data_IF_617086243136
#
_entry.id   IF_617086243136
#
_cell.length_a   1.000
_cell.length_b   1.000
_cell.length_c   1.000
_cell.angle_alpha   90.00
_cell.angle_beta   90.00
_cell.angle_gamma   90.00
#
_symmetry.space_group_name_H-M   'P 1'
#
loop_
_entity.id
_entity.type
_entity.pdbx_description
1 polymer ?
#
# COMPACT_ATOMS: atom_id res chain seq x y z
N UNK A 1 -15.51 -50.19 -13.54
CA UNK A 1 -15.44 -49.46 -12.10
C UNK A 1 -14.45 -49.34 -12.64
N UNK A 2 -13.64 -47.98 -13.69
CA UNK A 2 -12.51 -47.66 -13.84
C UNK A 2 -11.69 -46.71 -12.49
N UNK A 3 -10.81 -47.06 -11.71
CA UNK A 3 -10.13 -46.01 -10.62
C UNK A 3 -9.04 -45.58 -11.08
N UNK A 4 -8.69 -44.51 -11.20
CA UNK A 4 -7.67 -43.86 -12.18
C UNK A 4 -7.08 -43.14 -10.67
N UNK A 5 -5.79 -43.75 -10.33
CA UNK A 5 -4.80 -43.83 -9.20
C UNK A 5 -4.18 -42.47 -9.61
N UNK A 6 -4.64 -41.38 -9.98
CA UNK A 6 -3.79 -40.05 -9.71
C UNK A 6 -2.27 -40.39 -8.87
N UNK A 7 -1.49 -39.83 -9.78
CA UNK A 7 -0.41 -39.50 -8.70
C UNK A 7 -0.19 -38.22 -8.18
N UNK A 8 0.28 -38.22 -6.80
CA UNK A 8 0.24 -37.30 -5.69
C UNK A 8 1.22 -35.78 -6.74
N UNK A 9 1.95 -36.11 -7.62
CA UNK A 9 2.83 -35.13 -8.31
C UNK A 9 1.26 -34.25 -9.25
N UNK A 10 0.98 -34.51 -9.91
CA UNK A 10 -0.11 -34.59 -10.38
C UNK A 10 -1.58 -33.45 -10.07
N UNK A 11 -1.59 -33.77 -8.37
CA UNK A 11 -2.39 -32.67 -7.38
C UNK A 11 -1.66 -31.64 -6.79
N UNK A 12 -0.63 -31.47 -6.97
CA UNK A 12 0.39 -31.04 -6.42
C UNK A 12 -0.01 -29.92 -7.47
N UNK A 13 0.56 -29.98 -9.21
CA UNK A 13 0.80 -29.30 -10.40
C UNK A 13 -0.85 -28.60 -10.67
N UNK A 14 -1.47 -29.37 -10.42
CA UNK A 14 -2.70 -28.82 -10.38
C UNK A 14 -3.29 -27.69 -8.74
N UNK A 15 -3.08 -27.88 -8.22
CA UNK A 15 -3.30 -26.93 -6.92
C UNK A 15 -2.13 -25.74 -7.28
N UNK A 16 -0.87 -25.74 -7.73
CA UNK A 16 -0.08 -24.89 -7.95
C UNK A 16 -0.28 -23.75 -8.63
N UNK A 17 -0.85 -24.48 -10.00
CA UNK A 17 -1.28 -23.93 -10.96
C UNK A 17 -3.21 -23.23 -10.62
N UNK A 18 -4.13 -23.98 -9.68
CA UNK A 18 -5.19 -22.80 -9.53
C UNK A 18 -4.45 -21.44 -8.53
N UNK A 19 -3.61 -21.67 -7.60
CA UNK A 19 -3.42 -20.78 -7.02
C UNK A 19 -2.58 -19.72 -7.48
N UNK A 20 -2.22 -20.02 -8.71
CA UNK A 20 -1.24 -18.71 -9.75
C UNK A 20 -2.35 -17.94 -10.08
N UNK A 21 -3.50 -18.64 -10.58
CA UNK A 21 -4.93 -17.51 -11.25
C UNK A 21 -5.45 -16.66 -10.29
N UNK A 22 -5.16 -17.01 -8.88
CA UNK A 22 -5.99 -15.84 -7.79
C UNK A 22 -5.32 -14.74 -8.27
N UNK A 23 -3.98 -14.95 -8.52
CA UNK A 23 -3.49 -13.24 -8.14
C UNK A 23 -3.26 -12.16 -9.08
N UNK A 24 -4.60 -12.43 -10.30
CA UNK A 24 -5.02 -11.47 -11.40
C UNK A 24 -6.26 -11.17 -11.17
N UNK A 25 -6.89 -11.31 -10.26
CA UNK A 25 -8.32 -10.89 -9.55
C UNK A 25 -8.30 -9.47 -9.03
N UNK A 26 -7.54 -8.97 -8.72
CA UNK A 26 -7.45 -7.67 -7.86
C UNK A 26 -7.14 -6.51 -8.63
N UNK A 27 -8.08 -6.49 -9.83
CA UNK A 27 -8.22 -5.39 -10.42
C UNK A 27 -9.02 -4.56 -9.78
N UNK A 28 -9.17 -3.25 -9.48
CA UNK A 28 -10.50 -2.38 -8.77
C UNK A 28 -11.28 -2.20 -10.00
N UNK A 29 -12.95 -2.31 -9.85
CA UNK A 29 -13.78 -1.91 -10.68
C UNK A 29 -13.42 -0.25 -11.71
N UNK A 30 -12.94 -0.17 -12.86
CA UNK A 30 -12.58 1.12 -12.85
C UNK A 30 -13.48 2.31 -12.87
N UNK A 31 -14.74 2.20 -12.80
CA UNK A 31 -16.02 3.08 -12.84
C UNK A 31 -15.66 3.56 -11.53
N UNK A 32 -15.28 3.22 -10.38
CA UNK A 32 -14.58 3.20 -8.85
C UNK A 32 -13.35 3.94 -8.84
N UNK A 33 -12.61 3.75 -10.04
CA UNK A 33 -11.44 4.44 -10.21
C UNK A 33 -11.84 6.29 -10.56
N UNK A 34 -12.72 6.06 -11.09
CA UNK A 34 -12.94 7.62 -11.84
C UNK A 34 -14.23 8.43 -11.07
N UNK A 35 -15.08 7.96 -10.10
CA UNK A 35 -15.48 8.76 -9.24
C UNK A 35 -15.19 9.87 -8.43
N UNK A 36 -15.27 10.49 -7.75
CA UNK A 36 -14.81 11.72 -7.22
C UNK A 36 -14.49 11.67 -6.26
N UNK A 37 -15.03 10.68 -5.61
CA UNK A 37 -14.96 10.63 -4.05
C UNK A 37 -14.35 10.13 -3.92
N UNK A 38 -14.03 8.84 -4.88
CA UNK A 38 -12.85 7.87 -4.64
C UNK A 38 -11.39 9.02 -4.91
N UNK A 39 -11.58 9.78 -5.64
CA UNK A 39 -10.26 11.07 -5.97
C UNK A 39 -10.25 11.64 -4.74
N UNK A 40 -11.44 12.08 -4.36
CA UNK A 40 -10.85 13.05 -3.14
C UNK A 40 -10.45 12.76 -1.89
N UNK A 41 -11.03 10.91 -1.43
CA UNK A 41 -10.44 10.55 -0.61
C UNK A 41 -9.20 10.09 -1.04
N UNK A 42 -8.43 9.53 -2.17
CA UNK A 42 -7.19 9.34 -2.58
C UNK A 42 -6.33 10.35 -2.18
N UNK A 43 -6.78 11.48 -2.60
CA UNK A 43 -5.81 12.93 -2.04
C UNK A 43 -5.28 13.09 -0.38
N UNK A 44 -7.12 12.62 0.01
CA UNK A 44 -6.83 13.20 1.42
C UNK A 44 -6.06 11.76 2.38
N UNK A 45 -6.03 10.48 1.53
CA UNK A 45 -4.95 9.14 2.37
C UNK A 45 -3.72 10.06 2.31
N UNK A 46 -3.62 10.40 1.02
CA UNK A 46 -1.95 10.58 0.48
C UNK A 46 -1.68 11.48 1.34
N UNK A 47 -2.16 12.59 1.52
CA UNK A 47 -1.66 13.58 2.35
C UNK A 47 -1.47 13.03 4.11
N UNK A 48 -2.31 11.93 4.59
CA UNK A 48 -2.31 11.56 5.76
C UNK A 48 -1.57 10.73 5.97
N UNK A 49 -0.82 10.44 4.90
CA UNK A 49 0.18 9.43 5.19
C UNK A 49 1.44 9.94 5.17
N UNK A 50 1.55 11.49 4.84
CA UNK A 50 2.51 12.53 4.97
C UNK A 50 2.58 12.84 6.27
N UNK A 51 1.52 13.46 6.74
CA UNK A 51 1.24 14.07 7.53
C UNK A 51 1.07 13.51 8.88
N UNK A 52 0.90 11.89 9.21
CA UNK A 52 0.31 11.28 10.26
C UNK A 52 1.45 11.29 11.41
N UNK A 53 0.77 11.38 12.37
CA UNK A 53 1.59 11.09 13.74
C UNK A 53 0.94 10.25 14.81
N UNK A 54 2.05 9.14 14.93
CA UNK A 54 1.10 7.83 15.96
C UNK A 54 0.89 8.58 17.30
N UNK A 55 -0.53 8.18 17.42
CA UNK A 55 -0.95 8.92 18.76
C UNK A 55 -1.31 10.19 18.99
N UNK A 56 -2.08 11.15 17.43
CA UNK A 56 -2.43 12.09 17.20
C UNK A 56 -3.19 12.12 15.87
N UNK A 57 -4.58 11.72 16.48
CA UNK A 57 -5.58 11.20 15.27
C UNK A 57 -6.59 12.55 14.58
N UNK A 58 -5.67 13.90 14.84
CA UNK A 58 -5.51 15.00 14.35
C UNK A 58 -5.06 15.70 13.41
N UNK A 59 -3.91 14.55 12.98
CA UNK A 59 -3.12 14.78 11.80
C UNK A 59 -3.56 13.91 10.92
N UNK A 60 -4.77 13.25 11.14
CA UNK A 60 -5.15 12.34 9.84
C UNK A 60 -5.80 13.06 9.19
N UNK A 61 -5.34 13.66 7.52
CA UNK A 61 -6.40 14.62 7.08
C UNK A 61 -7.51 13.50 5.98
N UNK A 62 -8.99 13.60 6.79
CA UNK A 62 -9.97 13.08 6.22
C UNK A 62 -11.14 13.61 6.41
N UNK A 63 -11.82 13.95 5.46
CA UNK A 63 -13.51 14.17 5.60
C UNK A 63 -14.39 13.55 6.28
N UNK A 64 -14.14 13.48 7.64
CA UNK A 64 -14.80 12.44 8.70
C UNK A 64 -16.35 11.51 8.35
N UNK A 65 -17.05 12.77 7.71
CA UNK A 65 -18.63 12.14 7.31
C UNK A 65 -18.81 11.44 5.68
N UNK A 66 -17.60 11.72 4.96
CA UNK A 66 -17.77 10.93 4.00
C UNK A 66 -17.29 9.61 3.90
N UNK A 67 -15.90 9.44 5.39
CA UNK A 67 -15.44 8.54 5.40
C UNK A 67 -16.18 7.23 6.21
N UNK A 68 -16.96 8.19 7.03
CA UNK A 68 -17.95 6.61 7.72
C UNK A 68 -19.22 6.53 6.60
N UNK A 69 -19.69 7.42 5.41
CA UNK A 69 -20.82 7.27 4.69
C UNK A 69 -20.51 6.82 3.67
N UNK A 70 -19.55 7.36 2.77
CA UNK A 70 -19.32 6.80 1.50
C UNK A 70 -17.89 6.09 1.01
N UNK A 71 -18.35 4.58 0.78
CA UNK A 71 -17.49 3.64 0.55
C UNK A 71 -16.56 3.94 -0.63
N UNK A 72 -16.74 4.85 -1.63
CA UNK A 72 -15.79 5.65 -2.47
C UNK A 72 -14.90 6.00 -2.22
N UNK A 73 -15.32 7.26 -1.01
CA UNK A 73 -14.11 8.08 -0.35
C UNK A 73 -13.49 7.02 0.27
N UNK A 74 -14.07 6.42 1.34
CA UNK A 74 -13.33 5.45 2.01
C UNK A 74 -12.03 4.60 1.50
N UNK A 75 -12.82 3.92 0.66
CA UNK A 75 -11.88 3.29 -0.27
C UNK A 75 -10.49 3.58 -0.87
N UNK A 76 -10.76 5.09 -1.32
CA UNK A 76 -9.99 5.67 -2.11
C UNK A 76 -9.03 6.38 -1.37
N UNK A 77 -9.48 6.67 -0.05
CA UNK A 77 -9.03 6.73 1.13
C UNK A 77 -7.62 6.15 1.70
N UNK A 78 -7.92 5.13 2.01
CA UNK A 78 -7.40 3.62 2.15
C UNK A 78 -6.05 3.63 1.41
N UNK A 79 -6.27 3.55 -0.09
CA UNK A 79 -5.25 3.22 -1.27
C UNK A 79 -4.21 4.70 -1.28
N UNK A 80 -4.80 6.30 -1.45
CA UNK A 80 -4.38 6.61 -0.95
C UNK A 80 -3.03 6.76 0.17
N UNK A 81 -3.44 6.93 1.19
CA UNK A 81 -2.42 6.20 2.61
C UNK A 81 -1.43 5.10 1.86
N UNK A 82 -1.80 4.28 1.64
CA UNK A 82 -0.89 2.83 1.56
C UNK A 82 -0.04 3.11 0.47
N UNK A 83 -0.38 4.10 -0.43
CA UNK A 83 0.12 4.11 -1.95
C UNK A 83 1.42 5.48 -1.48
N UNK A 84 1.14 6.39 -0.92
CA UNK A 84 1.67 7.32 -0.49
C UNK A 84 3.05 7.43 0.83
N UNK A 85 2.44 6.13 1.72
CA UNK A 85 2.82 6.28 2.96
C UNK A 85 4.37 5.54 2.75
N UNK A 86 5.06 5.23 2.25
CA UNK A 86 6.52 4.17 1.84
C UNK A 86 7.53 5.17 1.74
N UNK A 87 7.45 6.58 2.04
CA UNK A 87 8.24 8.02 1.92
C UNK A 87 8.76 7.67 3.75
N UNK A 88 8.38 7.25 4.87
CA UNK A 88 8.89 7.38 6.08
C UNK A 88 9.50 6.26 6.29
N UNK A 89 10.03 5.12 5.83
CA UNK A 89 11.28 4.22 5.83
C UNK A 89 12.54 4.82 5.32
N UNK A 90 12.57 5.80 4.65
CA UNK A 90 14.20 6.63 4.14
C UNK A 90 14.13 7.52 4.72
N UNK A 91 14.01 8.17 5.92
CA UNK A 91 14.34 8.71 6.65
C UNK A 91 15.74 7.85 7.48
N UNK A 92 16.88 7.33 7.11
CA UNK A 92 17.98 6.29 7.11
C UNK A 92 18.78 7.45 8.45
N UNK A 93 18.21 7.10 9.35
CA UNK A 93 18.98 8.04 10.44
C UNK A 93 20.44 7.43 10.57
N UNK A 94 20.97 6.61 9.49
CA UNK A 94 22.24 6.52 8.85
C UNK A 94 22.92 7.61 7.97
N UNK A 95 22.34 8.28 7.95
CA UNK A 95 22.39 9.50 6.54
C UNK A 95 23.70 10.64 7.44
N UNK A 96 22.79 10.73 8.98
CA UNK A 96 23.47 11.80 9.61
C UNK A 96 24.74 11.51 10.18
N UNK A 97 25.06 10.18 10.19
CA UNK A 97 26.34 9.47 10.82
C UNK A 97 27.59 9.64 10.17
N UNK A 98 27.10 9.31 8.65
CA UNK A 98 28.20 9.22 7.88
C UNK A 98 28.65 10.68 6.75
N UNK A 99 28.15 11.89 7.21
CA UNK A 99 28.51 12.72 6.94
C UNK A 99 29.79 13.66 7.73
N UNK A 100 30.09 13.00 8.97
CA UNK A 100 30.79 13.31 9.82
C UNK A 100 31.89 12.70 9.82
N UNK A 101 32.59 11.99 8.40
CA UNK A 101 33.54 11.58 7.87
C UNK A 101 34.99 12.24 6.80
N UNK A 102 33.62 13.13 6.49
CA UNK A 102 34.22 13.65 4.49
C UNK A 102 35.13 14.95 5.50
N UNK A 103 35.56 15.56 6.70
CA UNK A 103 36.29 16.45 6.49
C UNK A 103 37.42 16.42 7.19
N UNK A 104 38.28 15.69 7.64
CA UNK A 104 39.43 15.19 7.86
C UNK A 104 40.16 15.08 6.46
N UNK A 105 40.45 16.19 6.05
CA UNK A 105 41.43 16.29 5.16
C UNK A 105 41.84 18.10 4.81
N UNK A 106 41.88 18.30 5.78
CA UNK A 106 42.79 19.91 5.55
C UNK A 106 44.21 19.63 5.58
N UNK A 107 44.71 19.56 4.45
CA UNK A 107 46.26 20.07 4.40
C UNK A 107 46.55 21.54 4.24
N UNK A 108 47.63 21.46 5.17
CA UNK A 108 48.34 22.79 5.44
C UNK A 108 48.56 23.85 4.50
#
# INVERSE_FOLDING_TARGET
MIVRRVKPLSVFVLLVAALGLSACAFERDPQLLQDPLYKAGHADGCQSAHTEVSGFDETIQRNKALYETEAAYRTGWGDGYGSCGRGRSQFDDRSILNEGNATSGIDY
#
